data_IF_048923397405
#
_entry.id   IF_048923397405
#
_cell.length_a   1.000
_cell.length_b   1.000
_cell.length_c   1.000
_cell.angle_alpha   90.00
_cell.angle_beta   90.00
_cell.angle_gamma   90.00
#
_symmetry.space_group_name_H-M   'P 1'
#
loop_
_entity.id
_entity.type
_entity.pdbx_description
1 polymer ?
#
# COMPACT_ATOMS: atom_id res chain seq x y z
N UNK A 1 -0.69 10.77 14.25
CA UNK A 1 -0.10 9.43 13.79
C UNK A 1 0.39 10.13 11.99
N UNK A 2 1.48 9.53 11.81
CA UNK A 2 1.84 9.97 10.43
C UNK A 2 1.09 9.95 9.43
N UNK A 3 0.50 10.19 8.19
CA UNK A 3 0.13 9.20 7.06
C UNK A 3 0.99 8.11 6.36
N UNK A 4 2.98 8.24 6.70
CA UNK A 4 3.42 7.05 6.12
C UNK A 4 3.22 6.20 7.21
N UNK A 5 3.46 6.17 8.52
CA UNK A 5 3.60 4.92 9.65
C UNK A 5 2.34 4.38 9.59
N UNK A 6 1.22 4.82 9.24
CA UNK A 6 -0.17 4.70 8.88
C UNK A 6 -0.65 3.46 8.05
N UNK A 7 0.16 3.85 6.47
CA UNK A 7 0.38 2.97 5.45
C UNK A 7 0.91 1.61 5.58
N UNK A 8 1.89 2.21 6.37
CA UNK A 8 3.26 0.84 6.54
C UNK A 8 2.46 -0.03 7.80
N UNK A 9 1.52 0.14 8.45
CA UNK A 9 1.22 -0.39 9.50
C UNK A 9 -0.31 -1.07 8.41
N UNK A 10 -0.70 -0.51 7.80
CA UNK A 10 -1.71 -1.00 6.92
C UNK A 10 -1.89 -2.51 5.58
N UNK A 11 -0.34 -1.78 5.21
CA UNK A 11 0.55 -3.18 4.11
C UNK A 11 0.98 -3.56 4.88
N UNK A 12 1.65 -3.74 6.06
CA UNK A 12 2.17 -5.08 7.18
C UNK A 12 0.90 -6.46 7.67
N UNK A 13 -0.31 -5.52 7.97
CA UNK A 13 -1.00 -6.04 8.71
C UNK A 13 -2.15 -7.20 6.96
N UNK A 14 -1.57 -6.17 6.14
CA UNK A 14 -2.34 -7.05 4.78
C UNK A 14 -1.48 -8.47 4.04
N UNK A 15 0.10 -7.49 4.15
CA UNK A 15 0.91 -8.57 3.44
C UNK A 15 0.87 -10.43 4.81
N UNK A 16 0.86 -9.94 6.11
CA UNK A 16 0.51 -11.06 7.42
C UNK A 16 -1.25 -11.59 6.82
N UNK A 17 -1.65 -10.99 6.25
CA UNK A 17 -3.58 -11.42 6.53
C UNK A 17 -4.00 -11.29 7.41
N UNK A 18 -3.68 -10.08 8.22
CA UNK A 18 -4.52 -9.76 9.23
C UNK A 18 -5.67 -8.83 8.73
N UNK A 19 -5.46 -8.02 7.39
CA UNK A 19 -6.81 -7.46 6.93
C UNK A 19 -6.58 -7.98 5.54
N UNK A 20 -7.77 -8.01 4.66
CA UNK A 20 -7.97 -8.63 3.53
C UNK A 20 -7.61 -7.48 2.41
N UNK A 21 -8.36 -7.97 0.69
CA UNK A 21 -8.05 -6.73 0.05
C UNK A 21 -9.04 -6.20 -0.20
N UNK A 22 -10.27 -6.13 0.32
CA UNK A 22 -11.22 -4.77 0.18
C UNK A 22 -10.76 -3.70 1.79
N UNK A 23 -10.47 -4.79 2.50
CA UNK A 23 -9.94 -3.56 3.66
C UNK A 23 -8.64 -2.94 3.67
N UNK A 24 -7.81 -3.15 2.74
CA UNK A 24 -6.33 -2.19 2.53
C UNK A 24 -7.13 -1.43 1.56
N UNK A 25 -7.98 -2.17 0.39
CA UNK A 25 -8.24 -0.95 -0.72
C UNK A 25 -8.85 -0.35 0.18
N UNK A 26 -10.28 0.31 1.40
CA UNK A 26 -11.00 0.93 1.55
C UNK A 26 -9.76 1.87 2.40
N UNK A 27 -8.96 1.18 3.11
CA UNK A 27 -8.06 2.15 4.18
C UNK A 27 -6.86 2.91 3.65
N UNK A 28 -6.19 2.24 2.97
CA UNK A 28 -5.08 3.20 1.86
C UNK A 28 -5.51 4.90 1.52
N UNK A 29 -4.27 5.94 1.85
CA UNK A 29 -4.73 6.72 0.87
C UNK A 29 -3.17 7.82 0.68
N UNK A 30 -3.06 8.10 -0.32
CA UNK A 30 -1.46 8.87 -0.59
C UNK A 30 -2.22 10.46 -0.23
N UNK A 31 -3.39 10.62 0.70
CA UNK A 31 -3.33 12.00 1.19
C UNK A 31 -2.21 12.86 2.03
N UNK A 32 -1.68 13.25 2.43
CA UNK A 32 -0.57 14.26 3.43
C UNK A 32 0.44 13.17 2.72
N UNK A 33 0.80 12.64 1.92
CA UNK A 33 2.17 11.79 1.28
C UNK A 33 2.90 12.90 0.57
N UNK A 34 4.13 13.46 0.38
CA UNK A 34 4.97 13.38 -0.48
C UNK A 34 5.63 12.94 -1.79
N UNK A 35 6.36 12.94 -2.70
CA UNK A 35 7.14 12.22 -3.37
C UNK A 35 7.17 11.01 -3.47
N UNK A 36 8.00 10.32 -3.88
CA UNK A 36 8.20 8.76 -3.91
C UNK A 36 6.81 8.08 -3.18
N UNK A 37 7.07 8.12 -2.11
CA UNK A 37 6.08 7.21 -1.04
C UNK A 37 4.60 7.87 -1.74
N UNK A 38 4.35 9.07 -2.04
CA UNK A 38 3.06 9.24 -2.59
C UNK A 38 2.84 8.41 -3.67
N UNK A 39 3.40 8.53 -4.64
CA UNK A 39 3.28 8.00 -5.81
C UNK A 39 2.76 5.89 -5.74
N UNK A 40 4.24 5.69 -5.10
CA UNK A 40 4.09 4.04 -4.92
C UNK A 40 2.52 3.69 -4.35
N UNK A 41 2.39 4.32 -3.17
CA UNK A 41 1.22 4.46 -2.54
C UNK A 41 -0.42 4.56 -3.85
N UNK A 42 -0.12 5.18 -4.52
CA UNK A 42 -1.07 5.58 -5.35
C UNK A 42 -1.29 4.29 -6.77
N UNK A 43 -0.16 3.67 -7.13
CA UNK A 43 0.28 2.49 -7.81
C UNK A 43 -0.24 1.41 -7.13
N UNK A 44 0.21 1.13 -5.56
CA UNK A 44 -0.88 -0.10 -4.94
C UNK A 44 -1.97 0.33 -5.06
N UNK A 45 -3.22 1.47 -4.56
CA UNK A 45 -4.11 1.65 -4.65
C UNK A 45 -4.52 0.94 -6.36
N UNK A 46 -4.01 1.29 -7.29
CA UNK A 46 -4.02 1.12 -9.00
C UNK A 46 -4.09 -0.10 -8.84
N UNK A 47 -3.48 -0.70 -8.51
CA UNK A 47 -3.20 -2.45 -8.78
C UNK A 47 -4.12 -3.07 -8.07
N UNK A 48 -4.55 -2.70 -6.32
CA UNK A 48 -5.35 -3.45 -6.15
C UNK A 48 -6.84 -3.17 -6.47
N UNK A 49 -7.58 -1.74 -7.43
CA UNK A 49 -8.06 -2.19 -8.39
C UNK A 49 -8.67 -2.82 -9.50
N UNK A 50 -7.50 -3.83 -9.46
CA UNK A 50 -7.56 -4.26 -11.04
C UNK A 50 -8.17 -5.81 -10.32
N UNK A 51 -8.96 -5.98 -11.16
CA UNK A 51 -9.96 -7.49 -10.83
C UNK A 51 -8.92 -8.53 -11.47
N UNK A 52 -8.35 -8.39 -11.85
CA UNK A 52 -6.97 -9.72 -12.88
C UNK A 52 -5.36 -9.58 -12.00
N UNK A 53 -5.35 -8.72 -11.34
CA UNK A 53 -3.87 -8.33 -10.63
C UNK A 53 -3.75 -9.75 -9.64
N UNK A 54 -2.48 -10.76 -9.82
CA UNK A 54 -2.31 -11.88 -9.01
C UNK A 54 -2.17 -11.59 -7.75
N UNK A 55 -2.42 -12.34 -6.40
CA UNK A 55 -1.96 -11.54 -5.45
C UNK A 55 -0.08 -11.44 -5.31
N UNK A 56 0.34 -12.77 -5.95
CA UNK A 56 2.07 -12.54 -6.14
C UNK A 56 2.34 -10.78 -6.63
N UNK A 57 1.86 -10.25 -7.17
CA UNK A 57 2.50 -9.45 -8.05
C UNK A 57 1.30 -8.00 -7.27
N UNK A 58 0.65 -8.01 -6.48
CA UNK A 58 -0.01 -7.07 -5.66
C UNK A 58 1.12 -7.41 -3.73
N UNK A 59 1.67 -8.27 -3.74
CA UNK A 59 2.58 -8.53 -3.00
C UNK A 59 4.05 -8.22 -2.94
N UNK A 60 4.12 -7.54 -4.45
CA UNK A 60 5.22 -6.96 -4.67
C UNK A 60 5.47 -6.04 -4.74
N UNK A 61 4.35 -5.25 -5.32
CA UNK A 61 4.23 -3.67 -5.59
C UNK A 61 4.23 -3.32 -4.25
N UNK A 62 3.35 -3.83 -3.10
CA UNK A 62 3.28 -3.70 -1.53
C UNK A 62 4.75 -3.56 -0.87
N UNK A 63 5.56 -4.48 -1.31
CA UNK A 63 7.10 -3.83 -0.44
C UNK A 63 7.84 -3.44 -1.06
N UNK A 64 7.92 -2.87 -2.42
CA UNK A 64 8.16 -1.59 -2.89
C UNK A 64 7.82 -0.53 -2.75
N UNK A 65 6.23 -0.33 -2.14
CA UNK A 65 5.13 0.21 -1.66
C UNK A 65 5.90 0.65 -0.13
N UNK A 66 6.26 -0.44 0.34
CA UNK A 66 7.10 -0.02 2.00
C UNK A 66 8.50 0.32 1.83
N UNK A 67 9.03 0.29 1.08
CA UNK A 67 10.81 0.68 1.01
C UNK A 67 10.47 1.55 0.12
N UNK A 68 9.22 2.90 -0.71
CA UNK A 68 9.34 4.17 -0.72
C UNK A 68 9.11 4.81 0.20
N UNK A 69 8.20 4.08 1.40
CA UNK A 69 7.50 5.31 2.24
C UNK A 69 8.94 4.84 3.52
N UNK A 70 9.68 4.04 3.68
CA UNK A 70 10.68 4.42 4.51
C UNK A 70 11.78 5.19 4.23
N UNK A 71 11.92 5.31 2.97
CA UNK A 71 12.88 6.05 2.93
C UNK A 71 12.82 7.97 2.30
N UNK A 72 11.38 8.43 2.55
CA UNK A 72 10.44 9.43 2.78
C UNK A 72 10.99 10.11 3.91
#
# INVERSE_FOLDING_TARGET
MNPEDRNIDLITHWLTGQIDDDAIRASLSSEGLEGEGAEAVEELMTELGRSDASRGHLQMVARETLEALALG
#
